data_IF_131859005145
#
_entry.id   IF_131859005145
#
_cell.length_a   1.000
_cell.length_b   1.000
_cell.length_c   1.000
_cell.angle_alpha   90.00
_cell.angle_beta   90.00
_cell.angle_gamma   90.00
#
_symmetry.space_group_name_H-M   'P 1'
#
loop_
_entity.id
_entity.type
_entity.pdbx_description
1 polymer ?
#
# COMPACT_ATOMS: atom_id res chain seq x y z
N UNK A 1 12.83 -0.12 -2.83
CA UNK A 1 12.65 0.99 -2.96
C UNK A 1 13.52 1.72 -1.86
N UNK A 2 13.62 1.56 -0.25
CA UNK A 2 14.63 2.78 0.46
C UNK A 2 16.24 2.51 0.24
N UNK A 3 16.74 1.26 0.01
CA UNK A 3 17.91 1.56 -0.41
C UNK A 3 17.95 2.25 -1.79
N UNK A 4 17.24 2.14 -3.16
CA UNK A 4 17.66 2.90 -4.31
C UNK A 4 17.35 4.16 -3.73
N UNK A 5 16.80 5.06 -2.96
CA UNK A 5 16.67 6.56 -2.67
C UNK A 5 17.66 7.17 -1.88
N UNK A 6 18.14 5.98 -1.13
CA UNK A 6 19.55 6.37 -0.26
C UNK A 6 20.66 6.14 -1.12
N UNK A 7 20.78 5.62 -2.26
CA UNK A 7 21.88 5.36 -3.51
C UNK A 7 21.61 6.59 -3.86
N UNK A 8 20.56 7.10 -5.00
CA UNK A 8 20.55 8.01 -5.42
C UNK A 8 20.82 9.31 -4.84
N UNK A 9 20.38 9.04 -3.76
CA UNK A 9 20.53 10.95 -2.49
C UNK A 9 21.92 10.93 -2.25
N UNK A 10 22.47 9.53 -2.16
CA UNK A 10 24.12 9.79 -1.56
C UNK A 10 24.79 10.21 -3.15
N UNK A 11 24.67 9.20 -3.61
CA UNK A 11 25.40 9.76 -5.70
C UNK A 11 25.14 11.72 -5.49
N UNK A 12 24.30 11.88 -5.58
CA UNK A 12 23.68 12.81 -6.12
C UNK A 12 24.23 14.52 -4.95
N UNK A 13 24.12 14.22 -3.55
CA UNK A 13 24.33 15.12 -2.41
C UNK A 13 25.40 14.97 -1.51
N UNK A 14 26.28 13.67 -1.87
CA UNK A 14 27.33 13.16 -1.17
C UNK A 14 26.45 12.19 0.53
N UNK A 15 27.62 11.90 1.12
CA UNK A 15 26.81 10.89 1.91
C UNK A 15 25.83 11.11 2.99
N UNK A 16 26.89 11.89 3.85
CA UNK A 16 25.87 13.05 4.92
C UNK A 16 24.90 13.61 4.39
N UNK A 17 24.93 14.23 3.36
CA UNK A 17 23.20 15.40 2.93
C UNK A 17 22.55 14.12 2.78
N UNK A 18 22.99 13.46 1.57
CA UNK A 18 21.93 11.88 1.30
C UNK A 18 21.48 11.11 2.17
N UNK A 19 21.81 11.30 3.55
CA UNK A 19 21.38 10.05 4.40
C UNK A 19 19.96 10.80 4.99
N UNK A 20 20.28 12.03 5.37
CA UNK A 20 19.16 12.89 5.81
C UNK A 20 17.99 13.41 4.83
N UNK A 21 18.86 13.42 3.76
CA UNK A 21 17.77 13.38 3.16
C UNK A 21 16.54 12.07 2.80
N UNK A 22 17.28 11.11 2.58
CA UNK A 22 16.96 9.92 2.84
C UNK A 22 15.89 9.54 3.91
N UNK A 23 16.34 9.50 5.16
CA UNK A 23 15.70 9.89 6.72
C UNK A 23 14.50 10.79 6.52
N UNK A 24 14.39 11.90 6.22
CA UNK A 24 13.39 13.04 6.22
C UNK A 24 12.54 12.47 5.09
N UNK A 25 12.77 11.99 3.77
CA UNK A 25 11.74 11.95 2.75
C UNK A 25 10.66 10.50 3.65
N UNK A 26 11.77 9.30 3.95
CA UNK A 26 10.93 8.07 4.50
C UNK A 26 9.75 8.53 5.60
N UNK A 27 10.53 9.88 6.62
CA UNK A 27 9.50 9.75 7.71
C UNK A 27 8.59 10.41 7.65
N UNK A 28 8.80 11.16 6.63
CA UNK A 28 7.72 12.75 6.06
C UNK A 28 6.45 11.49 5.25
N UNK A 29 6.64 10.97 4.13
CA UNK A 29 6.36 9.98 3.96
C UNK A 29 5.27 9.14 4.94
N UNK A 30 5.74 8.25 5.64
CA UNK A 30 5.15 8.36 7.01
C UNK A 30 4.07 9.27 7.45
N UNK A 31 4.47 10.19 7.97
CA UNK A 31 3.60 11.65 8.14
C UNK A 31 2.44 11.67 7.21
N UNK A 32 3.11 11.87 6.30
CA UNK A 32 2.24 12.35 5.57
C UNK A 32 0.69 11.71 5.31
N UNK A 33 1.37 10.25 5.11
CA UNK A 33 -0.15 8.88 5.06
C UNK A 33 -0.88 8.90 6.84
N UNK A 34 -0.04 9.26 7.41
CA UNK A 34 -0.53 9.05 8.96
C UNK A 34 -1.35 10.44 8.89
N UNK A 35 -1.10 11.63 8.93
CA UNK A 35 -2.01 12.78 8.29
C UNK A 35 -3.23 12.41 7.62
N UNK A 36 -2.83 11.95 7.13
CA UNK A 36 -4.14 11.36 5.73
C UNK A 36 -5.28 10.39 6.24
N UNK A 37 -4.73 9.28 7.21
CA UNK A 37 -5.55 8.68 7.99
C UNK A 37 -6.51 9.33 8.87
N UNK A 38 -5.54 10.21 9.92
CA UNK A 38 -6.53 11.20 10.86
C UNK A 38 -7.44 11.88 10.36
N UNK A 39 -7.03 12.50 9.19
CA UNK A 39 -8.41 13.15 8.39
C UNK A 39 -10.29 12.33 8.00
N UNK A 40 -9.59 10.83 8.11
CA UNK A 40 -10.39 10.20 7.50
C UNK A 40 -11.38 9.95 8.92
N UNK A 41 -12.54 10.41 8.51
CA UNK A 41 -13.56 9.97 9.90
C UNK A 41 -13.52 8.90 10.87
N UNK A 42 -13.49 8.76 12.00
CA UNK A 42 -13.01 7.35 13.27
C UNK A 42 -14.19 6.29 12.84
N UNK A 43 -15.96 7.34 12.70
CA UNK A 43 -17.11 5.90 12.36
C UNK A 43 -16.81 5.24 11.29
N UNK A 44 -15.68 5.88 10.39
CA UNK A 44 -16.01 5.47 9.20
C UNK A 44 -14.37 4.78 8.37
N UNK A 45 -13.23 4.99 9.32
CA UNK A 45 -11.75 5.10 9.66
C UNK A 45 -11.63 2.84 9.29
N UNK A 46 -11.22 2.82 7.89
CA UNK A 46 -10.82 1.72 7.45
C UNK A 46 -9.81 0.90 8.72
N UNK A 47 -9.04 1.94 8.57
CA UNK A 47 -7.43 1.74 9.51
C UNK A 47 -8.02 1.51 11.46
N UNK A 48 -9.19 1.44 12.57
CA UNK A 48 -9.44 1.47 12.94
C UNK A 48 -10.01 -0.10 13.50
N UNK A 49 -8.98 -0.72 14.02
CA UNK A 49 -9.45 -2.38 14.50
C UNK A 49 -10.60 -2.48 15.48
N UNK A 50 -11.85 -2.50 14.88
CA UNK A 50 -13.05 -2.52 15.67
C UNK A 50 -12.39 -3.80 16.63
N UNK A 51 -12.67 -3.92 17.65
CA UNK A 51 -12.57 -5.04 18.75
C UNK A 51 -14.10 -6.26 19.10
N UNK A 52 -13.27 -7.28 19.00
CA UNK A 52 -14.41 -8.67 19.11
C UNK A 52 -15.94 -8.21 19.74
N UNK A 53 -15.63 -7.37 20.86
CA UNK A 53 -16.82 -6.70 21.86
C UNK A 53 -17.93 -6.07 20.60
N UNK A 54 -17.68 -5.01 20.17
CA UNK A 54 -18.19 -4.64 19.14
C UNK A 54 -19.02 -5.30 18.01
N UNK A 55 -18.30 -6.44 18.26
CA UNK A 55 -19.13 -7.18 17.21
C UNK A 55 -20.35 -8.01 18.17
N UNK A 56 -20.02 -7.99 18.99
CA UNK A 56 -20.71 -9.28 20.40
C UNK A 56 -22.18 -8.23 20.87
N UNK A 57 -21.98 -7.06 20.77
CA UNK A 57 -23.06 -6.22 20.59
C UNK A 57 -24.15 -5.93 19.91
N UNK A 58 -24.27 -6.94 18.62
CA UNK A 58 -25.30 -6.33 17.80
C UNK A 58 -25.64 -8.02 17.76
N UNK A 59 -27.22 -8.30 18.07
CA UNK A 59 -28.08 -8.78 17.80
C UNK A 59 -27.81 -9.63 15.75
N UNK A 60 -28.30 -10.99 15.66
CA UNK A 60 -28.16 -11.10 14.46
C UNK A 60 -28.71 -11.13 13.40
N UNK A 61 -28.96 -9.89 12.83
CA UNK A 61 -29.79 -9.55 11.55
C UNK A 61 -28.87 -9.52 10.04
N UNK A 62 -28.92 -10.45 9.59
CA UNK A 62 -28.27 -10.75 8.21
C UNK A 62 -27.77 -9.37 7.45
N UNK A 63 -29.21 -8.89 7.60
CA UNK A 63 -28.78 -6.94 7.34
C UNK A 63 -27.82 -6.31 7.66
N UNK A 64 -27.29 -6.07 8.88
CA UNK A 64 -26.67 -5.48 9.34
C UNK A 64 -25.19 -6.00 9.19
N UNK A 65 -24.92 -7.31 9.14
CA UNK A 65 -23.94 -7.69 8.63
C UNK A 65 -23.22 -7.35 7.39
N UNK A 66 -24.58 -7.24 6.39
CA UNK A 66 -23.92 -7.21 5.38
C UNK A 66 -23.68 -5.83 4.68
N UNK A 67 -24.29 -4.61 6.02
CA UNK A 67 -23.83 -3.56 5.25
C UNK A 67 -22.24 -2.85 6.25
N UNK A 68 -22.22 -3.58 7.54
CA UNK A 68 -20.69 -3.54 7.66
C UNK A 68 -19.44 -4.49 7.00
N UNK A 69 -20.36 -5.31 6.24
CA UNK A 69 -18.65 -6.19 5.45
C UNK A 69 -18.97 -4.94 3.72
N UNK A 70 -20.19 -4.90 3.63
CA UNK A 70 -20.26 -3.80 2.25
C UNK A 70 -19.03 -2.20 2.52
N UNK A 71 -19.28 -1.84 3.70
CA UNK A 71 -18.47 -0.69 4.95
C UNK A 71 -16.79 -1.22 4.24
N UNK A 72 -16.72 -2.46 5.08
CA UNK A 72 -15.04 -2.64 4.94
C UNK A 72 -14.44 -2.81 4.11
N UNK A 73 -15.59 -3.73 3.20
CA UNK A 73 -14.63 -3.77 1.58
C UNK A 73 -14.45 -2.38 0.72
N UNK A 74 -15.23 -1.36 0.93
CA UNK A 74 -15.52 -0.17 0.45
C UNK A 74 -13.85 0.85 1.06
N UNK A 75 -13.71 0.76 2.54
CA UNK A 75 -12.95 1.70 3.00
C UNK A 75 -11.10 0.79 2.84
N UNK A 76 -11.68 -0.81 2.52
CA UNK A 76 -9.88 -1.24 1.94
C UNK A 76 -9.98 -0.90 0.92
N UNK A 77 -10.87 -1.14 -0.14
CA UNK A 77 -10.71 -0.61 -1.50
C UNK A 77 -10.27 0.96 -1.26
N UNK A 78 -11.09 1.61 -0.61
CA UNK A 78 -10.01 3.55 -0.80
C UNK A 78 -8.48 3.10 0.05
N UNK A 79 -8.68 2.42 0.90
CA UNK A 79 -7.06 2.18 1.53
C UNK A 79 -6.40 2.03 0.51
N UNK A 80 -6.32 0.73 -0.27
CA UNK A 80 -5.61 0.10 -1.30
C UNK A 80 -5.59 1.33 -2.30
N UNK A 81 -5.86 1.97 -3.03
CA UNK A 81 -6.43 3.31 -3.67
C UNK A 81 -5.34 3.98 -3.31
N UNK A 82 -4.97 4.74 -2.41
CA UNK A 82 -4.37 5.51 -1.54
C UNK A 82 -2.94 4.92 -1.34
N UNK A 83 -2.62 3.97 -1.12
CA UNK A 83 -1.25 2.71 -1.28
C UNK A 83 -0.89 2.58 -3.18
N UNK A 84 -1.81 2.50 -3.44
CA UNK A 84 -1.29 1.72 -5.16
C UNK A 84 -1.25 3.37 -6.19
N UNK A 85 -1.61 4.64 -5.85
CA UNK A 85 -1.39 5.86 -6.60
C UNK A 85 0.54 6.13 -6.21
N UNK A 86 0.91 6.45 -4.55
CA UNK A 86 2.32 6.55 -4.58
C UNK A 86 3.26 4.98 -5.35
N UNK A 87 2.57 3.80 -5.34
CA UNK A 87 3.01 3.06 -5.99
C UNK A 87 3.60 2.84 -7.42
N UNK A 88 2.82 3.20 -7.95
CA UNK A 88 2.62 3.70 -9.38
C UNK A 88 3.36 4.60 -9.87
N UNK A 89 3.39 5.97 -9.03
CA UNK A 89 4.65 6.91 -9.61
C UNK A 89 6.28 5.99 -8.68
N UNK A 90 6.14 5.26 -8.33
CA UNK A 90 7.70 4.85 -8.18
C UNK A 90 8.40 3.47 -8.82
N UNK A 91 7.04 2.90 -9.57
CA UNK A 91 7.19 1.96 -11.04
C UNK A 91 7.37 3.05 -11.99
N UNK A 92 6.63 4.44 -12.19
CA UNK A 92 6.98 4.36 -13.34
C UNK A 92 8.10 5.35 -13.32
N UNK A 93 8.69 5.83 -12.17
CA UNK A 93 9.87 6.73 -11.92
C UNK A 93 11.16 5.67 -12.37
N UNK A 94 10.95 4.50 -11.87
CA UNK A 94 11.94 3.57 -12.07
C UNK A 94 12.15 2.99 -13.63
N UNK A 95 10.85 2.80 -14.21
CA UNK A 95 11.17 2.59 -15.85
C UNK A 95 11.54 3.46 -16.73
N UNK A 96 11.57 4.98 -16.03
CA UNK A 96 12.21 5.58 -16.91
C UNK A 96 14.01 5.88 -16.83
N UNK A 97 14.12 5.81 -15.57
CA UNK A 97 15.91 5.44 -15.16
C UNK A 97 16.68 4.56 -16.36
N UNK A 98 15.83 3.51 -15.54
CA UNK A 98 16.31 2.03 -15.67
C UNK A 98 15.03 0.85 -16.65
N UNK A 99 14.52 0.20 -17.80
CA UNK A 99 13.92 -0.21 -17.91
C UNK A 99 13.65 -2.14 -17.45
N UNK A 100 14.73 -2.18 -17.00
CA UNK A 100 15.12 -3.67 -16.69
C UNK A 100 14.40 -3.77 -15.23
N UNK A 101 15.34 -2.58 -14.28
CA UNK A 101 14.16 -2.35 -12.92
C UNK A 101 12.90 -2.12 -13.00
N UNK A 102 12.61 -1.51 -14.30
CA UNK A 102 10.85 -0.89 -14.11
C UNK A 102 9.97 -1.93 -14.05
N UNK A 103 10.73 -3.23 -15.17
CA UNK A 103 10.26 -4.41 -15.49
C UNK A 103 10.14 -5.46 -14.01
N UNK A 104 10.99 -5.37 -13.60
CA UNK A 104 10.91 -6.17 -12.25
C UNK A 104 10.11 -5.84 -11.28
N UNK A 105 10.26 -4.37 -11.20
CA UNK A 105 9.67 -3.94 -10.25
C UNK A 105 7.73 -4.18 -10.32
N UNK A 106 7.71 -4.02 -11.51
CA UNK A 106 5.92 -3.83 -11.84
C UNK A 106 5.54 -5.43 -11.91
N UNK A 107 6.40 -6.49 -12.29
CA UNK A 107 6.20 -7.85 -11.79
C UNK A 107 6.07 -8.20 -10.39
N UNK A 108 6.96 -7.62 -9.59
CA UNK A 108 6.81 -7.24 -7.95
C UNK A 108 5.71 -6.89 -7.73
N UNK A 109 5.16 -5.43 -8.12
CA UNK A 109 3.85 -5.10 -8.13
C UNK A 109 2.64 -5.80 -8.00
N UNK A 110 2.63 -6.36 -9.53
CA UNK A 110 1.31 -6.93 -9.68
C UNK A 110 1.27 -8.38 -9.20
N UNK A 111 2.36 -8.82 -8.51
CA UNK A 111 2.32 -10.17 -7.78
C UNK A 111 1.66 -9.98 -6.25
N UNK A 112 1.96 -8.98 -5.61
CA UNK A 112 1.32 -8.19 -4.30
C UNK A 112 0.18 -7.93 -4.47
N UNK A 113 0.06 -6.93 -5.39
CA UNK A 113 -1.68 -6.64 -5.82
C UNK A 113 -2.92 -7.92 -5.78
N UNK A 114 -2.05 -8.96 -6.21
CA UNK A 114 -3.19 -10.25 -6.08
C UNK A 114 -4.01 -10.26 -4.73
N UNK A 115 -2.95 -10.17 -3.42
CA UNK A 115 -3.56 -10.17 -2.38
C UNK A 115 -4.26 -9.26 -2.03
N UNK A 116 -3.89 -7.95 -2.22
CA UNK A 116 -4.92 -6.99 -1.92
C UNK A 116 -6.17 -6.68 -2.79
N UNK A 117 -6.09 -7.29 -3.92
CA UNK A 117 -7.08 -7.46 -4.86
C UNK A 117 -8.55 -8.16 -3.81
N UNK A 118 -7.95 -9.28 -3.36
CA UNK A 118 -8.56 -10.52 -2.20
C UNK A 118 -9.04 -9.84 -1.35
N UNK A 119 -8.10 -9.01 -0.43
CA UNK A 119 -9.08 -8.01 0.86
C UNK A 119 -9.95 -7.07 -0.07
N UNK A 120 -10.03 -6.86 -0.94
CA UNK A 120 -11.09 -6.07 -0.95
C UNK A 120 -12.27 -6.63 -1.69
N UNK A 121 -11.79 -7.71 -2.48
CA UNK A 121 -13.12 -8.46 -2.99
C UNK A 121 -13.76 -9.39 -2.22
N UNK A 122 -13.19 -9.90 -1.08
CA UNK A 122 -14.05 -10.80 0.05
C UNK A 122 -14.88 -10.54 0.30
N UNK A 123 -14.81 -9.38 1.43
CA UNK A 123 -15.76 -8.89 2.39
C UNK A 123 -17.00 -8.03 1.36
N UNK A 124 -16.75 -7.85 0.42
CA UNK A 124 -17.57 -7.19 -0.63
C UNK A 124 -18.46 -7.80 -1.50
N UNK A 125 -17.74 -9.59 -2.02
CA UNK A 125 -18.47 -10.70 -2.10
C UNK A 125 -19.84 -10.93 -1.00
N UNK A 126 -19.48 -10.88 0.31
CA UNK A 126 -19.65 -11.69 1.56
C UNK A 126 -21.19 -11.10 1.55
N UNK A 127 -21.09 -9.26 1.27
CA UNK A 127 -21.92 -8.44 1.74
C UNK A 127 -23.09 -8.30 0.43
N UNK A 128 -22.93 -8.87 -0.73
CA UNK A 128 -23.59 -8.18 -1.60
C UNK A 128 -23.95 -9.75 -2.55
N UNK A 129 -23.59 -10.64 -2.35
CA UNK A 129 -23.60 -11.71 -3.08
C UNK A 129 -22.65 -11.66 -4.37
N UNK A 130 -22.52 -10.61 -5.19
CA UNK A 130 -22.52 -10.44 -6.46
C UNK A 130 -21.24 -9.87 -6.67
N UNK A 131 -20.32 -11.15 -7.57
CA UNK A 131 -18.97 -11.34 -7.78
C UNK A 131 -18.49 -10.20 -8.72
N UNK A 132 -19.24 -9.54 -9.79
CA UNK A 132 -19.19 -8.74 -10.32
C UNK A 132 -19.18 -7.44 -9.58
N UNK A 133 -19.56 -7.01 -8.55
CA UNK A 133 -19.49 -5.68 -7.53
C UNK A 133 -18.28 -5.70 -6.86
N UNK A 134 -18.18 -7.50 -6.20
CA UNK A 134 -16.53 -7.02 -6.29
C UNK A 134 -15.20 -6.74 -6.52
N UNK A 135 -15.90 -7.82 -7.76
CA UNK A 135 -14.28 -6.99 -8.82
C UNK A 135 -14.23 -6.35 -9.63
N UNK A 136 -15.25 -5.43 -9.92
CA UNK A 136 -15.35 -4.03 -9.98
C UNK A 136 -14.82 -3.09 -8.86
N UNK A 137 -14.82 -3.20 -7.94
CA UNK A 137 -14.28 -2.68 -6.55
C UNK A 137 -13.09 -2.61 -6.70
N UNK A 138 -12.61 -3.74 -6.39
CA UNK A 138 -11.15 -4.19 -6.38
C UNK A 138 -10.37 -3.50 -7.38
N UNK A 139 -11.28 -3.80 -8.87
CA UNK A 139 -10.33 -3.25 -10.19
C UNK A 139 -10.16 -1.53 -10.15
N UNK A 140 -11.15 -1.15 -9.34
CA UNK A 140 -11.08 0.28 -9.34
C UNK A 140 -10.16 0.63 -8.37
N UNK A 141 -9.54 0.18 -7.48
CA UNK A 141 -8.61 0.38 -6.14
C UNK A 141 -7.78 0.15 -6.97
N UNK A 142 -7.30 -0.93 -7.91
CA UNK A 142 -5.70 -1.08 -8.53
C UNK A 142 -5.60 0.03 -9.74
N UNK A 143 -6.61 0.02 -10.22
CA UNK A 143 -6.53 1.32 -11.34
C UNK A 143 -5.60 2.74 -10.50
N UNK A 144 -5.50 2.37 -9.27
CA UNK A 144 -4.99 4.19 -8.50
C UNK A 144 -3.42 3.97 -9.11
N UNK A 145 -2.73 2.39 -9.23
CA UNK A 145 -1.55 3.11 -9.84
C UNK A 145 -1.13 3.23 -10.97
N UNK A 146 -1.66 2.66 -12.24
CA UNK A 146 -1.61 3.42 -13.58
C UNK A 146 -2.06 4.59 -13.68
N UNK A 147 -2.97 5.45 -12.86
CA UNK A 147 -3.18 6.90 -12.58
C UNK A 147 -1.84 7.80 -12.05
N UNK A 148 -2.03 6.84 -11.09
CA UNK A 148 -0.23 7.64 -10.47
C UNK A 148 0.84 7.64 -11.09
N UNK A 149 1.11 6.75 -11.74
CA UNK A 149 1.72 6.53 -12.94
C UNK A 149 1.91 7.71 -13.90
N UNK A 150 0.43 7.81 -14.62
CA UNK A 150 0.07 8.93 -15.26
C UNK A 150 0.60 10.35 -15.28
N UNK A 151 0.00 10.58 -13.67
CA UNK A 151 0.18 11.48 -12.93
C UNK A 151 1.76 12.16 -12.34
N UNK A 152 2.56 10.82 -12.14
CA UNK A 152 3.93 11.52 -12.43
C UNK A 152 4.88 11.61 -13.90
N UNK A 153 4.06 10.86 -14.92
CA UNK A 153 4.75 11.38 -16.28
C UNK A 153 4.18 12.76 -16.36
N UNK A 154 2.78 13.00 -16.46
CA UNK A 154 2.51 14.59 -16.57
C UNK A 154 2.70 15.65 -15.60
N UNK A 155 3.24 15.18 -14.50
CA UNK A 155 3.55 16.13 -13.16
C UNK A 155 4.82 16.48 -12.98
N UNK A 156 5.46 15.08 -13.03
CA UNK A 156 6.78 15.03 -12.18
C UNK A 156 7.72 15.19 -13.59
N UNK A 157 7.64 14.66 -14.89
CA UNK A 157 8.42 13.84 -15.74
C UNK A 157 9.09 15.27 -15.93
N UNK A 158 8.62 16.72 -15.97
CA UNK A 158 9.30 17.85 -16.40
C UNK A 158 10.44 18.64 -15.38
N UNK A 159 10.20 18.70 -14.06
CA UNK A 159 11.20 18.70 -12.94
C UNK A 159 11.77 17.17 -12.23
N UNK A 160 11.82 16.54 -13.23
CA UNK A 160 12.54 14.63 -12.65
C UNK A 160 14.03 15.00 -12.48
N UNK A 161 14.78 14.82 -11.10
CA UNK A 161 16.35 15.15 -10.95
C UNK A 161 16.70 13.73 -10.41
N UNK A 162 17.83 13.39 -10.04
CA UNK A 162 17.84 12.26 -8.76
C UNK A 162 17.56 12.44 -7.87
N UNK A 163 18.05 13.45 -7.21
CA UNK A 163 17.11 14.18 -6.21
C UNK A 163 15.94 14.01 -6.08
N UNK A 164 14.93 14.10 -7.00
CA UNK A 164 13.80 14.34 -6.57
C UNK A 164 13.03 13.46 -6.98
N UNK A 165 13.26 12.24 -7.70
CA UNK A 165 12.95 10.70 -7.44
C UNK A 165 13.74 10.16 -6.30
N UNK A 166 15.21 10.24 -5.31
CA UNK A 166 15.65 9.72 -4.36
C UNK A 166 14.50 10.04 -3.22
N UNK A 167 14.21 11.27 -2.82
CA UNK A 167 13.11 11.77 -2.01
C UNK A 167 11.57 11.29 -1.90
N UNK A 168 11.29 11.14 -3.59
CA UNK A 168 9.84 10.19 -3.53
C UNK A 168 10.00 9.15 -3.15
N UNK A 169 10.92 8.09 -3.67
CA UNK A 169 11.37 6.72 -3.54
C UNK A 169 11.43 6.47 -2.27
N UNK A 170 11.95 7.92 -1.12
CA UNK A 170 12.17 7.71 0.45
C UNK A 170 10.48 7.77 0.94
N UNK A 171 9.61 8.66 0.08
CA UNK A 171 8.41 8.83 0.92
C UNK A 171 8.26 7.73 0.58
N UNK A 172 7.58 7.24 -0.67
CA UNK A 172 6.73 5.97 -0.74
C UNK A 172 7.20 4.85 0.24
N UNK A 173 8.47 4.41 0.07
CA UNK A 173 8.92 3.61 1.45
C UNK A 173 8.68 3.66 2.48
N UNK A 174 8.41 4.54 3.12
CA UNK A 174 7.68 5.70 4.11
C UNK A 174 6.21 4.82 4.72
N UNK A 175 5.80 5.36 3.50
CA UNK A 175 4.26 5.40 3.71
C UNK A 175 3.77 3.99 3.11
N UNK A 176 4.28 2.51 2.67
CA UNK A 176 4.65 1.42 2.68
C UNK A 176 4.42 0.85 3.95
N UNK A 177 5.53 1.34 4.68
CA UNK A 177 5.99 0.53 5.89
C UNK A 177 5.01 1.13 7.03
N UNK A 178 4.95 2.11 7.00
CA UNK A 178 3.60 2.81 7.31
C UNK A 178 1.86 1.92 7.91
N UNK A 179 1.73 1.95 6.52
CA UNK A 179 0.67 1.10 5.83
C UNK A 179 0.58 -0.27 6.27
N UNK A 180 1.39 -1.09 5.98
CA UNK A 180 2.14 -2.12 6.86
C UNK A 180 1.86 -2.57 8.13
N UNK A 181 2.13 -2.10 9.27
CA UNK A 181 2.11 -1.62 10.19
C UNK A 181 0.98 -1.50 10.60
N UNK A 182 -0.03 -0.06 10.17
CA UNK A 182 -0.77 0.17 10.66
C UNK A 182 -2.65 -0.23 10.08
N UNK A 183 -2.54 -0.80 9.41
CA UNK A 183 -3.38 -1.80 8.69
C UNK A 183 -3.03 -3.27 8.68
N UNK A 184 -2.20 -3.44 7.68
CA UNK A 184 -2.17 -5.07 6.90
C UNK A 184 -1.80 -5.69 8.27
N UNK A 185 -1.22 -5.18 9.49
CA UNK A 185 -0.78 -6.26 10.57
C UNK A 185 -1.97 -6.30 11.49
N UNK A 186 -2.65 -5.27 11.85
CA UNK A 186 -3.63 -6.06 12.99
C UNK A 186 -4.75 -6.30 11.96
N UNK A 187 -5.14 -6.00 10.92
CA UNK A 187 -6.01 -6.74 9.94
C UNK A 187 -6.00 -8.18 10.17
N UNK A 188 -4.42 -8.66 9.70
CA UNK A 188 -4.10 -10.09 9.68
C UNK A 188 -4.27 -10.56 11.15
N UNK A 189 -3.98 -10.10 12.29
CA UNK A 189 -4.45 -10.05 13.43
C UNK A 189 -5.53 -10.71 14.21
N UNK A 190 -6.70 -10.02 13.35
CA UNK A 190 -7.84 -9.84 13.76
C UNK A 190 -8.49 -11.28 13.73
N UNK A 191 -8.50 -11.94 12.45
CA UNK A 191 -8.63 -13.01 12.89
C UNK A 191 -8.01 -14.41 12.89
N UNK A 192 -7.19 -14.18 13.71
CA UNK A 192 -5.52 -14.90 13.99
C UNK A 192 -5.50 -15.15 15.95
N UNK A 193 -5.81 -16.43 15.96
CA UNK A 193 -6.18 -16.56 17.44
C UNK A 193 -4.89 -17.16 17.85
N UNK A 194 -4.08 -17.52 17.22
CA UNK A 194 -2.67 -17.97 17.02
C UNK A 194 -1.61 -16.71 17.27
N UNK A 195 -0.25 -17.68 16.33
CA UNK A 195 0.71 -16.63 15.75
C UNK A 195 1.01 -17.05 14.31
N UNK A 196 -0.06 -17.36 13.55
CA UNK A 196 -0.15 -17.70 12.05
C UNK A 196 -0.33 -15.99 11.15
N UNK A 197 -0.87 -15.33 11.50
CA UNK A 197 -0.19 -13.37 11.42
C UNK A 197 1.32 -13.65 11.30
N UNK A 198 1.78 -13.60 11.96
CA UNK A 198 3.54 -13.13 12.28
C UNK A 198 4.06 -14.15 11.18
N UNK A 199 3.40 -15.78 11.35
CA UNK A 199 4.79 -16.78 10.73
C UNK A 199 4.02 -16.06 8.59
N UNK A 200 2.67 -15.54 8.55
CA UNK A 200 2.28 -15.02 7.37
C UNK A 200 3.81 -14.24 6.73
N UNK A 201 3.52 -13.09 8.11
CA UNK A 201 4.30 -11.81 7.45
C UNK A 201 5.84 -12.00 7.49
N UNK A 202 6.33 -12.88 8.26
CA UNK A 202 7.57 -13.52 7.86
C UNK A 202 7.83 -14.24 6.54
N UNK A 203 6.53 -15.34 6.17
CA UNK A 203 7.11 -15.69 5.28
C UNK A 203 6.88 -15.09 3.93
N UNK A 204 5.94 -13.84 3.77
CA UNK A 204 5.76 -12.85 2.71
C UNK A 204 7.42 -11.65 3.14
N UNK A 205 8.01 -11.75 3.97
CA UNK A 205 9.17 -10.90 3.70
C UNK A 205 10.26 -11.80 3.09
N UNK A 206 10.58 -13.17 3.50
CA UNK A 206 11.30 -13.84 2.59
C UNK A 206 10.95 -14.17 1.08
N UNK A 207 9.90 -14.33 0.70
CA UNK A 207 9.06 -14.08 -0.48
C UNK A 207 9.66 -13.10 -1.21
N UNK A 208 9.57 -11.87 -0.76
CA UNK A 208 9.93 -10.75 -1.24
C UNK A 208 11.33 -10.56 -1.08
N UNK A 209 12.15 -10.83 -0.04
CA UNK A 209 13.49 -11.18 -0.06
C UNK A 209 14.37 -12.10 -1.40
N UNK A 210 13.58 -13.35 -1.63
CA UNK A 210 13.99 -14.08 -2.91
C UNK A 210 14.06 -13.60 -4.01
N UNK A 211 12.71 -12.99 -4.00
CA UNK A 211 12.19 -12.10 -5.50
C UNK A 211 13.04 -11.31 -5.90
N UNK A 212 13.66 -10.35 -5.21
CA UNK A 212 14.71 -9.40 -5.34
C UNK A 212 16.17 -9.84 -5.42
N UNK A 213 16.35 -10.94 -4.81
CA UNK A 213 17.58 -11.93 -5.07
C UNK A 213 17.86 -12.27 -6.78
N UNK A 214 16.19 -13.23 -7.15
CA UNK A 214 16.31 -13.71 -8.21
C UNK A 214 16.23 -12.93 -9.76
N UNK A 215 16.01 -11.66 -9.39
CA UNK A 215 15.60 -10.51 -9.89
C UNK A 215 16.56 -9.53 -10.32
N UNK A 216 17.64 -9.60 -9.32
CA UNK A 216 18.75 -8.75 -9.16
C UNK A 216 20.20 -9.35 -10.19
#
# INVERSE_FOLDING_TARGET
IFVKAKDALTAELGDTTGYWFTLLGFFGGMLLIALIDKFIPQKNNPHEVRTVEDVNAVSPTKIKDADRLMKMGTFTALAIAIHNFPEGIATFISAMQDPSVGIAIAIAVAIHNIPEGIAVAVPIFYATGVRMKAFKLSLLSGLAEPVGAVVAYLILMPFLSDTLFGIVFAAVAGIMVFISIDELLPAAKKYDETHLSVYGFIAGMAVMALSLVLLA
#
